data_IF_159704928026
#
_entry.id   IF_159704928026
#
_cell.length_a   1.000
_cell.length_b   1.000
_cell.length_c   1.000
_cell.angle_alpha   90.00
_cell.angle_beta   90.00
_cell.angle_gamma   90.00
#
_symmetry.space_group_name_H-M   'P 1'
#
loop_
_entity.id
_entity.type
_entity.pdbx_description
1 polymer ?
#
# COMPACT_ATOMS: atom_id res chain seq x y z
N UNK A 1 13.73 -65.85 24.33
CA UNK A 1 14.90 -65.71 25.26
C UNK A 1 15.48 -64.62 25.32
N UNK A 2 15.49 -63.44 25.88
CA UNK A 2 15.55 -63.14 27.43
C UNK A 2 16.44 -63.51 28.37
N UNK A 3 16.89 -62.10 28.96
CA UNK A 3 18.11 -61.69 30.12
C UNK A 3 19.58 -61.29 29.44
N UNK A 4 19.54 -60.24 29.19
CA UNK A 4 19.84 -59.09 30.85
C UNK A 4 21.05 -59.50 32.06
N UNK A 5 21.44 -58.60 31.96
CA UNK A 5 22.00 -58.32 33.51
C UNK A 5 22.98 -57.03 33.43
N UNK A 6 21.79 -56.08 34.30
CA UNK A 6 21.75 -54.43 34.85
C UNK A 6 23.22 -54.50 36.04
N UNK A 7 23.85 -53.48 36.18
CA UNK A 7 24.56 -52.95 37.30
C UNK A 7 23.86 -51.91 37.83
N UNK A 8 23.24 -52.16 39.03
CA UNK A 8 22.71 -51.18 39.91
C UNK A 8 23.60 -50.57 40.57
N UNK A 9 23.67 -48.91 40.78
CA UNK A 9 23.73 -48.02 41.70
C UNK A 9 22.30 -47.28 42.21
N UNK A 10 21.88 -47.66 43.31
CA UNK A 10 20.94 -46.97 43.57
C UNK A 10 21.57 -46.02 44.79
N UNK A 11 21.30 -45.14 45.60
CA UNK A 11 20.98 -44.31 46.65
C UNK A 11 21.16 -42.74 46.40
N UNK A 12 19.96 -41.67 47.01
CA UNK A 12 18.88 -41.81 46.94
C UNK A 12 18.46 -40.20 46.92
N UNK A 13 17.41 -40.51 46.75
CA UNK A 13 16.46 -39.33 46.77
C UNK A 13 16.58 -38.34 48.16
N UNK A 14 16.99 -37.23 47.75
CA UNK A 14 16.89 -35.91 48.82
C UNK A 14 16.06 -34.48 47.90
N UNK A 15 15.17 -34.79 48.66
CA UNK A 15 14.49 -33.67 47.45
C UNK A 15 14.52 -32.28 48.58
N UNK A 16 15.32 -31.74 47.80
CA UNK A 16 14.94 -30.16 48.17
C UNK A 16 14.92 -29.57 46.78
N UNK A 17 13.82 -28.80 46.53
CA UNK A 17 13.40 -28.12 45.68
C UNK A 17 13.77 -26.78 46.81
N UNK A 18 15.31 -26.49 46.34
CA UNK A 18 15.71 -24.89 46.23
C UNK A 18 15.48 -24.52 44.68
N UNK A 19 14.19 -23.87 44.64
CA UNK A 19 14.32 -22.73 43.54
C UNK A 19 15.32 -21.58 43.79
N UNK A 20 16.23 -21.59 42.93
CA UNK A 20 17.12 -20.43 42.37
C UNK A 20 15.95 -19.12 42.13
N UNK A 21 15.78 -18.73 43.40
CA UNK A 21 14.92 -17.62 42.65
C UNK A 21 15.40 -16.65 41.49
N UNK A 22 15.06 -16.49 40.53
CA UNK A 22 15.85 -15.50 39.80
C UNK A 22 15.93 -14.30 40.72
N UNK A 23 16.92 -13.45 40.98
CA UNK A 23 16.71 -12.31 42.20
C UNK A 23 16.15 -11.33 41.57
N UNK A 24 15.05 -10.85 42.69
CA UNK A 24 14.03 -9.59 42.16
C UNK A 24 13.97 -8.58 41.45
N UNK A 25 15.53 -8.57 41.30
CA UNK A 25 15.85 -7.42 40.72
C UNK A 25 16.11 -7.48 39.14
N UNK A 26 16.26 -8.87 38.51
CA UNK A 26 16.32 -9.15 37.31
C UNK A 26 15.01 -9.37 36.20
N UNK A 27 14.25 -9.65 37.53
CA UNK A 27 12.26 -9.83 37.15
C UNK A 27 12.11 -8.12 36.92
N UNK A 28 12.49 -7.33 37.61
CA UNK A 28 12.32 -5.96 37.98
C UNK A 28 13.29 -4.98 36.96
N UNK A 29 14.31 -5.79 36.15
CA UNK A 29 14.90 -5.68 34.71
C UNK A 29 14.05 -5.72 33.98
N UNK A 30 13.40 -7.22 33.68
CA UNK A 30 12.85 -7.65 32.29
C UNK A 30 11.22 -6.93 32.41
N UNK A 31 10.68 -6.65 33.93
CA UNK A 31 9.54 -5.70 33.47
C UNK A 31 9.46 -4.23 33.19
N UNK A 32 10.93 -3.79 33.56
CA UNK A 32 11.04 -2.26 32.64
C UNK A 32 11.87 -2.10 31.47
N UNK A 33 12.11 -3.39 30.90
CA UNK A 33 12.24 -3.17 29.32
C UNK A 33 11.09 -3.08 28.89
N UNK A 34 10.74 -2.25 28.02
CA UNK A 34 9.78 -1.42 27.28
C UNK A 34 9.11 -2.68 26.35
N UNK A 35 7.98 -3.37 26.41
CA UNK A 35 7.80 -4.74 25.84
C UNK A 35 7.10 -4.29 24.55
N UNK A 36 7.31 -2.75 24.33
CA UNK A 36 6.64 -2.24 23.00
C UNK A 36 8.28 -1.85 22.63
N UNK A 37 8.91 -2.61 21.54
CA UNK A 37 9.85 -2.18 20.43
C UNK A 37 9.41 -0.83 20.04
N UNK A 38 9.94 0.08 20.19
CA UNK A 38 9.74 1.65 19.76
C UNK A 38 9.12 1.51 18.15
N UNK A 39 8.00 1.78 17.39
CA UNK A 39 7.87 1.63 16.33
C UNK A 39 8.95 1.82 15.17
N UNK A 40 9.09 0.77 14.35
CA UNK A 40 9.83 1.02 13.40
C UNK A 40 10.03 2.50 12.86
N UNK A 41 11.47 3.19 12.42
CA UNK A 41 11.48 4.71 11.58
C UNK A 41 10.81 4.94 10.56
N UNK A 42 9.85 6.11 10.07
CA UNK A 42 9.13 6.13 9.01
C UNK A 42 10.01 5.63 7.94
N UNK A 43 9.77 4.93 6.69
CA UNK A 43 10.59 4.75 5.89
C UNK A 43 10.99 5.55 4.36
N UNK A 44 9.52 5.81 3.84
CA UNK A 44 9.59 6.98 3.07
C UNK A 44 8.95 8.33 3.66
N UNK A 45 9.77 9.18 3.07
CA UNK A 45 9.91 10.56 3.89
C UNK A 45 9.69 11.76 2.46
N UNK A 46 8.31 12.46 2.98
CA UNK A 46 7.72 13.01 2.13
C UNK A 46 8.24 14.76 2.32
N UNK A 47 8.44 15.68 1.33
CA UNK A 47 8.91 16.66 1.49
C UNK A 47 7.87 17.73 2.27
N UNK A 48 8.73 18.30 3.43
CA UNK A 48 8.21 18.80 4.86
C UNK A 48 6.11 19.55 4.72
N UNK A 49 6.30 20.29 3.57
CA UNK A 49 5.15 20.95 3.39
C UNK A 49 4.00 20.25 2.04
N UNK A 50 4.89 19.57 1.36
CA UNK A 50 4.30 19.04 0.13
C UNK A 50 4.15 16.91 0.59
N UNK A 51 3.03 16.61 1.01
CA UNK A 51 3.02 15.32 1.11
C UNK A 51 2.56 14.37 0.21
N UNK A 52 2.92 15.05 -0.94
CA UNK A 52 2.57 14.10 -2.29
C UNK A 52 3.83 14.16 -2.87
N UNK A 53 4.71 14.46 -2.21
CA UNK A 53 6.37 14.62 -2.76
C UNK A 53 7.71 13.83 -1.65
N UNK A 54 8.41 13.11 -2.95
CA UNK A 54 9.39 12.61 -2.29
C UNK A 54 9.74 13.43 -2.52
N UNK A 55 10.67 13.20 -0.85
CA UNK A 55 11.70 14.67 -0.37
C UNK A 55 13.22 14.69 -0.95
N UNK A 56 13.48 13.64 -1.61
CA UNK A 56 15.10 13.21 -2.74
C UNK A 56 14.81 13.89 -3.73
N UNK A 57 13.64 14.31 -4.30
CA UNK A 57 13.38 14.91 -5.72
C UNK A 57 12.69 15.72 -5.90
N UNK A 58 12.48 16.32 -4.44
CA UNK A 58 11.56 17.52 -4.75
C UNK A 58 12.07 18.71 -4.36
N UNK A 59 12.00 19.79 -5.81
CA UNK A 59 12.85 20.62 -6.28
C UNK A 59 11.46 22.02 -5.56
N UNK A 60 10.61 22.03 -6.45
CA UNK A 60 9.24 23.14 -5.96
C UNK A 60 8.36 22.40 -6.15
N UNK A 61 6.55 22.77 -5.38
CA UNK A 61 5.56 22.42 -5.58
C UNK A 61 5.10 22.94 -6.84
N UNK A 62 4.55 22.14 -7.83
CA UNK A 62 4.00 22.42 -8.79
C UNK A 62 2.38 23.04 -8.70
N UNK A 63 1.69 23.98 -9.75
CA UNK A 63 0.70 24.26 -9.52
C UNK A 63 -0.32 23.06 -9.88
N UNK A 64 -1.67 23.35 -9.26
CA UNK A 64 -2.63 22.26 -9.57
C UNK A 64 -2.93 21.25 -10.01
N UNK A 65 -3.13 22.12 -11.54
CA UNK A 65 -2.96 21.70 -12.77
C UNK A 65 -2.30 20.99 -13.44
N UNK A 66 -0.82 21.58 -13.38
CA UNK A 66 0.44 20.84 -13.61
C UNK A 66 0.76 19.66 -13.20
N UNK A 67 0.80 19.49 -11.52
CA UNK A 67 0.85 18.23 -10.73
C UNK A 67 -0.28 17.50 -10.82
N UNK A 68 -1.55 17.39 -11.09
CA UNK A 68 -2.67 16.76 -11.74
C UNK A 68 -2.29 15.86 -13.38
N UNK A 69 -1.55 16.71 -14.63
CA UNK A 69 -0.95 16.06 -15.03
C UNK A 69 0.24 15.13 -15.10
N UNK A 70 1.02 15.77 -13.98
CA UNK A 70 1.87 14.88 -14.01
C UNK A 70 1.51 13.20 -13.26
N UNK A 71 0.25 13.37 -11.64
CA UNK A 71 -0.53 12.57 -11.63
C UNK A 71 -1.07 11.08 -12.90
N UNK A 72 -1.18 12.51 -13.95
CA UNK A 72 -1.53 11.15 -15.36
C UNK A 72 -0.40 10.24 -15.43
N UNK A 73 0.68 10.89 -15.99
CA UNK A 73 2.10 10.62 -16.42
C UNK A 73 2.41 9.80 -15.63
N UNK A 74 2.57 9.80 -13.90
CA UNK A 74 2.92 9.01 -13.28
C UNK A 74 1.60 7.54 -13.80
N UNK A 75 0.29 7.34 -13.64
CA UNK A 75 -0.09 6.35 -13.61
C UNK A 75 -0.18 5.67 -15.02
N UNK A 76 0.26 6.30 -16.41
CA UNK A 76 0.61 5.92 -17.34
C UNK A 76 1.20 4.87 -17.35
N UNK A 77 2.97 5.60 -17.16
CA UNK A 77 3.74 4.97 -16.95
C UNK A 77 3.91 3.69 -15.83
N UNK A 78 3.43 3.79 -14.66
CA UNK A 78 3.15 2.59 -13.82
C UNK A 78 2.23 1.61 -14.27
N UNK A 79 1.27 1.31 -14.96
CA UNK A 79 0.71 1.09 -15.27
C UNK A 79 0.62 0.01 -16.70
N UNK A 80 1.95 0.60 -17.85
CA UNK A 80 2.62 -0.02 -18.48
C UNK A 80 3.88 -0.50 -18.15
N UNK A 81 4.28 -0.24 -17.04
CA UNK A 81 5.68 -0.99 -16.44
C UNK A 81 4.68 -2.08 -15.72
N UNK A 82 3.97 -1.75 -15.12
CA UNK A 82 3.60 -3.31 -13.99
C UNK A 82 2.51 -4.47 -15.09
N UNK A 83 1.87 -4.14 -16.21
CA UNK A 83 1.77 -4.95 -17.27
C UNK A 83 3.17 -5.75 -17.82
N UNK A 84 4.07 -5.13 -18.20
CA UNK A 84 5.69 -5.32 -18.85
C UNK A 84 6.03 -6.49 -17.90
N UNK A 85 6.31 -5.91 -16.35
CA UNK A 85 6.48 -7.02 -15.34
C UNK A 85 5.20 -8.32 -15.02
N UNK A 86 4.19 -8.24 -15.65
CA UNK A 86 3.30 -9.12 -15.32
C UNK A 86 2.49 -8.84 -14.44
N UNK A 87 2.68 -8.06 -13.75
CA UNK A 87 2.22 -8.10 -11.75
C UNK A 87 0.86 -7.07 -12.31
N UNK A 88 -0.50 -8.13 -11.92
CA UNK A 88 -1.56 -7.24 -11.48
C UNK A 88 -1.63 -6.18 -10.52
N UNK A 89 -2.39 -5.08 -11.20
CA UNK A 89 -2.29 -4.27 -10.02
C UNK A 89 -3.95 -3.52 -10.61
N UNK A 90 -4.73 -2.95 -9.48
CA UNK A 90 -5.98 -2.48 -9.50
C UNK A 90 -5.75 -0.87 -9.08
N UNK A 91 -6.73 -0.34 -9.57
CA UNK A 91 -6.88 1.38 -8.53
C UNK A 91 -8.10 0.95 -7.31
N UNK A 92 -7.64 2.05 -6.68
CA UNK A 92 -8.30 2.06 -5.23
C UNK A 92 -8.62 3.14 -4.96
N UNK A 93 -8.94 3.24 -4.12
CA UNK A 93 -9.55 4.33 -3.18
C UNK A 93 -9.74 5.71 -3.83
N UNK A 94 -9.62 7.01 -4.07
CA UNK A 94 -8.96 8.37 -4.79
C UNK A 94 -9.10 8.10 -6.27
N UNK A 95 -7.87 7.25 -6.55
CA UNK A 95 -8.02 6.72 -8.16
C UNK A 95 -8.99 5.79 -8.57
N UNK A 96 -9.76 4.79 -8.01
CA UNK A 96 -10.79 4.65 -8.35
C UNK A 96 -12.22 5.20 -8.27
N UNK A 97 -12.44 6.27 -7.25
CA UNK A 97 -13.31 6.78 -7.45
C UNK A 97 -13.60 7.89 -8.87
N UNK A 98 -12.05 8.64 -8.78
CA UNK A 98 -12.08 9.18 -10.04
C UNK A 98 -11.99 8.59 -11.38
N UNK A 99 -12.07 7.14 -11.42
CA UNK A 99 -12.19 6.07 -12.48
C UNK A 99 -14.10 6.12 -12.76
N UNK A 100 -14.65 5.72 -10.97
CA UNK A 100 -15.54 5.85 -11.69
C UNK A 100 -16.76 7.07 -12.13
N UNK A 101 -16.29 8.23 -11.92
CA UNK A 101 -16.69 9.67 -12.63
C UNK A 101 -16.25 9.39 -14.23
N UNK A 102 -15.31 9.55 -14.24
CA UNK A 102 -15.18 10.01 -15.67
C UNK A 102 -13.74 9.14 -16.34
N UNK A 103 -12.97 8.30 -15.76
CA UNK A 103 -11.82 7.24 -16.14
C UNK A 103 -10.53 8.65 -16.02
N UNK A 104 -10.43 9.28 -14.93
CA UNK A 104 -9.66 10.40 -14.91
C UNK A 104 -9.03 10.55 -13.54
N UNK A 105 -7.87 11.28 -13.49
CA UNK A 105 -7.70 12.49 -11.83
C UNK A 105 -8.55 12.99 -12.02
N UNK A 106 -9.41 12.77 -10.92
CA UNK A 106 -10.38 14.11 -10.37
C UNK A 106 -9.69 15.96 -10.39
N UNK A 107 -9.94 16.75 -10.90
CA UNK A 107 -9.54 18.28 -11.04
C UNK A 107 -8.45 18.46 -9.56
N UNK A 108 -8.83 18.23 -8.10
CA UNK A 108 -8.69 18.69 -6.66
C UNK A 108 -8.26 17.22 -6.00
N UNK A 109 -7.84 16.02 -6.90
CA UNK A 109 -7.12 15.13 -6.27
C UNK A 109 -4.94 15.30 -6.92
N UNK A 110 -4.66 15.18 -5.35
CA UNK A 110 -3.17 15.30 -5.79
C UNK A 110 -2.20 14.48 -5.34
N UNK A 111 -2.78 13.12 -5.19
CA UNK A 111 -2.24 11.81 -5.24
C UNK A 111 -2.56 10.91 -5.96
N UNK A 112 -2.19 9.60 -6.09
CA UNK A 112 -2.77 8.45 -7.13
C UNK A 112 -2.87 7.12 -5.70
N UNK A 113 -3.68 6.42 -5.87
CA UNK A 113 -3.27 4.94 -5.26
C UNK A 113 -3.71 4.08 -6.08
N UNK A 114 -3.12 2.48 -5.73
CA UNK A 114 -3.05 1.38 -6.22
C UNK A 114 -2.52 0.02 -5.48
N UNK A 115 -3.55 -0.81 -5.63
CA UNK A 115 -2.99 -2.45 -5.06
C UNK A 115 -2.64 -3.17 -5.73
N UNK A 116 -1.72 -3.59 -5.41
CA UNK A 116 -1.52 -5.38 -5.80
C UNK A 116 -1.43 -6.73 -4.67
N UNK A 117 -1.43 -7.88 -5.03
CA UNK A 117 -1.40 -8.53 -3.96
C UNK A 117 -0.22 -8.78 -3.26
N UNK A 118 -0.55 -9.35 -1.85
CA UNK A 118 0.98 -9.26 -1.20
C UNK A 118 1.91 -10.16 -1.89
N UNK A 119 1.57 -11.29 -2.36
CA UNK A 119 2.12 -12.20 -3.05
C UNK A 119 3.25 -11.36 -4.11
N UNK A 120 2.74 -10.49 -5.19
CA UNK A 120 3.19 -10.11 -6.09
C UNK A 120 4.21 -8.63 -5.37
N UNK A 121 4.00 -8.46 -4.38
CA UNK A 121 4.69 -7.18 -3.65
C UNK A 121 5.80 -7.80 -3.06
N UNK A 122 5.78 -9.01 -2.42
CA UNK A 122 6.96 -9.73 -1.98
C UNK A 122 8.06 -10.09 -3.26
N UNK A 123 7.26 -10.53 -4.65
CA UNK A 123 7.68 -10.25 -5.94
C UNK A 123 8.54 -9.28 -6.76
N UNK A 124 7.93 -8.01 -6.66
CA UNK A 124 8.33 -6.82 -6.47
C UNK A 124 9.59 -6.69 -5.16
N UNK A 125 9.73 -7.02 -4.11
CA UNK A 125 10.54 -6.86 -3.70
C UNK A 125 11.86 -7.52 -3.86
N UNK A 126 11.90 -8.66 -4.45
CA UNK A 126 12.76 -9.52 -4.20
C UNK A 126 13.72 -9.04 -6.04
N UNK A 127 12.90 -8.87 -6.87
CA UNK A 127 13.56 -8.77 -8.33
C UNK A 127 13.59 -7.29 -8.44
N UNK A 128 12.39 -6.29 -8.47
CA UNK A 128 13.02 -4.90 -9.23
C UNK A 128 12.25 -3.92 -7.90
N UNK A 129 12.72 -3.95 -6.75
CA UNK A 129 12.84 -3.27 -5.50
C UNK A 129 14.40 -2.33 -5.87
N UNK A 130 13.80 -1.01 -6.03
CA UNK A 130 15.11 0.26 -6.03
C UNK A 130 15.31 0.17 -7.54
N UNK A 131 14.40 -0.68 -8.65
CA UNK A 131 14.74 -0.24 -10.18
C UNK A 131 13.98 0.97 -10.35
N UNK A 132 14.96 1.61 -11.72
CA UNK A 132 14.70 2.78 -12.50
C UNK A 132 14.29 2.66 -13.63
N UNK A 133 13.32 3.05 -14.39
CA UNK A 133 12.46 3.09 -16.05
C UNK A 133 12.53 4.17 -16.63
N UNK A 134 12.95 4.07 -17.70
CA UNK A 134 13.11 5.42 -18.35
C UNK A 134 11.91 5.37 -19.40
N UNK A 135 11.56 6.54 -19.75
CA UNK A 135 10.31 7.08 -20.96
C UNK A 135 10.41 8.14 -21.35
N UNK A 136 10.43 8.32 -22.68
CA UNK A 136 10.35 9.57 -23.74
C UNK A 136 9.25 9.69 -24.17
N UNK A 137 8.69 11.00 -24.46
CA UNK A 137 7.34 11.43 -24.38
C UNK A 137 8.02 12.46 -24.88
N UNK A 138 6.49 13.25 -25.36
CA UNK A 138 6.40 14.75 -26.21
C UNK A 138 5.96 16.26 -24.86
N UNK A 139 6.05 15.50 -23.48
CA UNK A 139 6.18 16.37 -22.46
C UNK A 139 7.74 16.34 -21.78
N UNK A 140 8.46 15.15 -22.05
CA UNK A 140 9.62 14.77 -21.59
C UNK A 140 10.42 14.22 -22.97
N UNK A 141 10.86 15.70 -24.08
CA UNK A 141 11.94 14.83 -24.78
C UNK A 141 13.48 13.96 -24.73
N UNK A 142 14.09 14.67 -23.66
CA UNK A 142 15.06 14.37 -23.38
C UNK A 142 15.31 12.89 -22.54
N UNK A 143 14.07 12.54 -21.99
CA UNK A 143 13.53 11.39 -21.33
C UNK A 143 13.55 11.42 -19.82
N UNK A 144 12.96 10.90 -19.26
CA UNK A 144 12.13 10.89 -17.88
C UNK A 144 12.50 9.42 -17.47
N UNK A 145 12.84 9.70 -16.06
CA UNK A 145 13.00 8.59 -15.35
C UNK A 145 12.47 8.33 -13.96
N UNK A 146 11.50 7.82 -13.77
CA UNK A 146 10.63 6.83 -12.52
C UNK A 146 10.97 5.50 -11.84
N UNK A 147 11.04 5.34 -10.74
CA UNK A 147 11.76 4.66 -9.68
C UNK A 147 10.80 3.76 -8.58
N UNK A 148 10.96 2.62 -8.98
CA UNK A 148 9.86 1.38 -8.49
C UNK A 148 10.51 1.35 -6.69
N UNK A 149 10.21 1.71 -5.87
CA UNK A 149 10.92 1.57 -4.60
C UNK A 149 10.08 0.96 -3.72
N UNK A 150 10.23 -0.53 -3.11
CA UNK A 150 9.58 -1.51 -2.38
C UNK A 150 10.14 -1.15 -0.77
N UNK A 151 9.06 -0.50 0.47
CA UNK A 151 9.54 -0.31 1.49
C UNK A 151 9.77 -2.02 2.24
N UNK A 152 10.85 -1.61 3.05
CA UNK A 152 11.56 -2.60 3.75
C UNK A 152 10.65 -3.37 4.53
N UNK A 153 9.57 -2.61 5.17
CA UNK A 153 8.60 -2.90 6.10
C UNK A 153 6.86 -3.72 5.23
N UNK A 154 7.09 -4.14 4.42
CA UNK A 154 6.12 -3.93 3.49
C UNK A 154 5.80 -5.93 4.00
N UNK A 155 6.79 -6.56 4.76
CA UNK A 155 6.63 -7.63 5.39
C UNK A 155 5.61 -7.45 6.72
N UNK A 156 5.94 -6.46 7.49
CA UNK A 156 5.42 -6.73 8.70
C UNK A 156 3.69 -6.68 8.78
N UNK A 157 3.19 -7.62 9.25
CA UNK A 157 1.54 -8.07 9.26
C UNK A 157 0.47 -7.02 10.45
N UNK A 158 1.22 -6.60 11.43
CA UNK A 158 0.68 -6.18 12.06
C UNK A 158 0.55 -4.59 11.79
N UNK A 159 -1.18 -4.13 12.71
CA UNK A 159 -1.60 -3.01 11.85
C UNK A 159 -1.23 -1.92 13.34
N UNK A 160 -0.36 -1.78 13.83
CA UNK A 160 0.23 -0.89 14.87
C UNK A 160 1.56 0.00 14.89
N UNK A 161 1.72 -0.28 13.43
CA UNK A 161 2.97 0.58 12.91
C UNK A 161 1.81 1.82 11.65
N UNK A 162 1.88 2.57 12.47
CA UNK A 162 1.34 4.15 11.39
C UNK A 162 2.43 4.68 10.61
N UNK A 163 3.54 4.52 10.69
CA UNK A 163 3.98 5.39 10.19
C UNK A 163 4.87 4.38 8.63
N UNK A 164 4.90 3.12 8.66
CA UNK A 164 4.70 2.16 7.36
C UNK A 164 3.58 1.58 6.50
N UNK A 165 2.59 2.18 6.72
CA UNK A 165 1.37 1.69 5.97
C UNK A 165 1.51 1.37 4.59
N UNK A 166 2.05 2.25 3.73
CA UNK A 166 2.25 2.19 2.37
C UNK A 166 3.73 1.13 1.94
N UNK A 167 3.67 0.62 1.19
CA UNK A 167 4.28 -0.60 0.91
C UNK A 167 5.45 -0.76 0.18
N UNK A 168 5.27 0.18 -1.38
CA UNK A 168 5.39 0.89 -2.59
C UNK A 168 5.07 2.00 -2.84
N UNK A 169 6.10 2.43 -3.64
CA UNK A 169 5.72 3.82 -4.19
C UNK A 169 6.57 3.98 -5.56
N UNK A 170 6.14 4.30 -6.53
CA UNK A 170 6.39 4.44 -8.05
C UNK A 170 6.59 6.17 -8.08
N UNK A 171 7.63 6.71 -8.48
CA UNK A 171 8.47 8.11 -7.96
C UNK A 171 8.96 8.32 -9.28
N UNK A 172 8.40 9.69 -9.71
CA UNK A 172 8.78 10.59 -10.58
C UNK A 172 10.27 11.54 -10.44
N UNK A 173 11.15 10.85 -10.78
CA UNK A 173 12.32 11.12 -10.29
C UNK A 173 12.95 12.82 -10.49
N UNK A 174 12.17 13.66 -11.43
CA UNK A 174 12.07 15.18 -12.13
C UNK A 174 11.59 15.60 -10.99
N UNK A 175 10.41 15.65 -10.25
CA UNK A 175 9.54 16.49 -9.58
C UNK A 175 9.46 16.14 -8.40
N UNK A 176 9.76 14.70 -7.85
CA UNK A 176 8.98 14.04 -6.82
C UNK A 176 7.95 13.56 -6.36
N UNK A 177 6.69 13.83 -7.11
CA UNK A 177 5.66 12.98 -7.22
C UNK A 177 5.75 11.27 -7.12
N UNK A 178 4.84 10.94 -6.70
CA UNK A 178 4.91 9.84 -7.10
C UNK A 178 3.33 8.73 -6.40
N UNK A 179 2.67 7.58 -6.84
CA UNK A 179 1.84 6.64 -6.87
C UNK A 179 2.02 5.72 -5.40
N UNK A 180 0.94 5.95 -4.80
CA UNK A 180 1.36 4.88 -3.37
C UNK A 180 0.70 3.60 -3.76
N UNK A 181 1.37 2.99 -3.41
CA UNK A 181 1.03 1.43 -4.04
C UNK A 181 1.10 0.60 -2.18
N UNK A 182 -0.39 0.58 -2.27
CA UNK A 182 -0.30 -0.63 -1.29
C UNK A 182 -0.90 -2.53 -1.16
N UNK A 183 -0.13 -3.32 -0.86
CA UNK A 183 -0.44 -4.69 -0.62
C UNK A 183 -1.53 -5.16 -0.32
N UNK A 184 -2.86 -5.47 -0.81
CA UNK A 184 -3.54 -6.52 -0.37
C UNK A 184 -3.47 -7.83 0.14
N UNK A 185 -3.77 -7.75 1.55
CA UNK A 185 -3.38 -9.34 2.19
C UNK A 185 -4.56 -9.98 2.78
N UNK A 186 -4.61 -11.37 2.61
CA UNK A 186 -5.57 -12.25 3.18
C UNK A 186 -5.65 -11.93 4.96
N UNK A 187 -6.54 -11.76 5.68
CA UNK A 187 -6.27 -12.03 7.14
C UNK A 187 -7.12 -13.63 7.75
N UNK A 188 -6.17 -14.44 7.43
CA UNK A 188 -6.96 -15.83 7.84
C UNK A 188 -7.28 -16.16 9.17
N UNK A 189 -8.57 -16.58 9.38
CA UNK A 189 -8.87 -16.54 11.04
C UNK A 189 -9.61 -14.80 11.46
N UNK A 190 -10.00 -14.08 10.30
CA UNK A 190 -10.60 -12.81 10.96
C UNK A 190 -12.38 -12.96 11.48
N UNK A 191 -13.08 -12.68 12.44
CA UNK A 191 -14.45 -13.15 12.46
C UNK A 191 -15.07 -12.53 11.75
N UNK A 192 -14.96 -11.63 10.51
CA UNK A 192 -16.28 -11.92 9.72
C UNK A 192 -15.85 -13.30 8.73
N UNK A 193 -15.23 -14.41 9.14
CA UNK A 193 -14.75 -15.28 7.83
C UNK A 193 -13.74 -15.22 7.08
N UNK A 194 -13.44 -16.42 6.08
CA UNK A 194 -12.77 -16.73 5.30
C UNK A 194 -12.52 -15.48 4.51
N UNK A 195 -11.71 -15.34 3.58
CA UNK A 195 -11.42 -14.15 2.39
C UNK A 195 -11.56 -12.67 2.83
N UNK A 196 -11.42 -12.43 4.03
CA UNK A 196 -11.00 -10.89 4.65
C UNK A 196 -9.90 -10.75 4.04
N UNK A 197 -9.51 -9.38 3.27
CA UNK A 197 -8.59 -8.94 3.17
C UNK A 197 -8.36 -7.45 3.39
N UNK A 198 -7.13 -6.91 3.71
CA UNK A 198 -7.02 -6.20 4.55
C UNK A 198 -5.54 -4.99 3.74
N UNK A 199 -5.51 -3.95 3.62
CA UNK A 199 -4.32 -3.25 3.99
C UNK A 199 -3.79 -2.67 5.25
N UNK A 200 -2.12 -2.29 5.74
CA UNK A 200 -1.99 -1.58 6.58
C UNK A 200 -2.30 -0.76 7.02
N UNK A 201 -3.85 -0.07 5.99
CA UNK A 201 -4.12 1.54 6.85
C UNK A 201 -5.58 0.56 7.67
N UNK A 202 -5.59 -0.76 7.74
CA UNK A 202 -6.94 -1.16 8.36
C UNK A 202 -8.27 -1.03 7.45
N UNK A 203 -8.10 -0.79 6.30
CA UNK A 203 -9.36 -1.24 5.22
C UNK A 203 -9.60 -2.11 4.84
N UNK A 204 -10.59 -2.93 5.51
CA UNK A 204 -10.94 -4.02 5.04
C UNK A 204 -12.29 -4.56 3.92
N UNK A 205 -12.01 -5.40 3.09
CA UNK A 205 -12.82 -5.83 2.26
C UNK A 205 -12.90 -7.34 1.86
N UNK A 206 -13.56 -8.08 1.37
CA UNK A 206 -13.64 -9.47 1.35
C UNK A 206 -13.18 -9.77 -0.36
N UNK A 207 -12.84 -10.41 -0.83
CA UNK A 207 -11.26 -10.89 -2.06
C UNK A 207 -12.89 -11.12 -2.90
N UNK A 208 -13.88 -11.59 -2.74
CA UNK A 208 -15.25 -11.37 -3.70
C UNK A 208 -15.84 -10.26 -4.17
N UNK A 209 -14.80 -9.08 -3.59
CA UNK A 209 -15.34 -7.39 -4.08
C UNK A 209 -14.05 -7.62 -4.99
N UNK A 210 -12.90 -7.79 -4.82
CA UNK A 210 -12.18 -7.35 -5.88
C UNK A 210 -11.90 -8.44 -6.91
N UNK A 211 -11.95 -9.79 -6.55
CA UNK A 211 -11.63 -10.92 -8.09
C UNK A 211 -13.21 -11.31 -8.45
N UNK A 212 -13.35 -11.60 -9.59
CA UNK A 212 -12.27 -11.47 -10.97
C UNK A 212 -11.99 -10.03 -11.06
N UNK A 213 -10.30 -9.52 -11.45
CA UNK A 213 -10.42 -7.96 -11.67
C UNK A 213 -11.47 -7.65 -13.30
N UNK A 214 -11.67 -6.52 -12.82
CA UNK A 214 -12.38 -5.64 -14.40
C UNK A 214 -11.51 -5.38 -15.40
N UNK A 215 -11.27 -5.56 -16.43
CA UNK A 215 -10.39 -4.57 -17.56
C UNK A 215 -11.12 -3.91 -17.86
N UNK A 216 -10.57 -2.81 -18.15
CA UNK A 216 -11.06 -0.70 -18.33
C UNK A 216 -10.13 0.06 -18.89
N UNK A 217 -9.93 1.05 -18.81
CA UNK A 217 -9.08 2.11 -19.05
C UNK A 217 -9.29 3.40 -17.83
N UNK A 218 -8.22 4.05 -17.54
CA UNK A 218 -7.81 5.16 -16.73
C UNK A 218 -6.90 5.75 -17.69
N UNK A 219 -7.28 7.64 -17.33
CA UNK A 219 -6.00 7.75 -18.23
C UNK A 219 -5.88 7.97 -19.59
N UNK A 220 -6.63 7.18 -20.84
CA UNK A 220 -6.21 6.40 -21.70
C UNK A 220 -5.40 5.49 -21.99
N UNK A 221 -4.56 4.49 -21.00
CA UNK A 221 -3.95 3.43 -20.63
C UNK A 221 -4.96 2.18 -20.29
N UNK A 222 -5.12 1.50 -20.30
CA UNK A 222 -5.43 0.17 -19.72
C UNK A 222 -4.78 -0.37 -18.36
N UNK A 223 -6.19 -0.73 -17.47
CA UNK A 223 -6.14 -0.60 -16.21
C UNK A 223 -7.04 -1.57 -16.00
N UNK A 224 -6.78 -2.34 -14.53
CA UNK A 224 -7.67 -3.11 -13.86
C UNK A 224 -8.70 -2.27 -13.14
N UNK A 225 -9.81 -2.80 -12.19
CA UNK A 225 -10.67 -2.45 -10.97
C UNK A 225 -10.85 -3.62 -10.33
N UNK A 226 -11.33 -3.56 -9.32
CA UNK A 226 -12.35 -4.56 -8.38
C UNK A 226 -13.58 -4.73 -9.18
N UNK A 227 -14.28 -6.14 -8.77
CA UNK A 227 -15.32 -6.13 -9.34
C UNK A 227 -16.47 -6.02 -8.76
N UNK A 228 -16.62 -5.68 -7.21
CA UNK A 228 -17.48 -5.02 -6.81
C UNK A 228 -17.34 -3.06 -6.13
N UNK A 229 -16.64 -2.43 -7.10
CA UNK A 229 -16.15 -1.00 -7.13
C UNK A 229 -17.17 -0.46 -6.74
N UNK A 230 -18.39 -0.41 -6.48
CA UNK A 230 -19.54 0.66 -6.71
C UNK A 230 -19.57 0.33 -4.46
N UNK A 231 -19.22 -0.87 -4.37
CA UNK A 231 -19.73 -1.02 -2.99
C UNK A 231 -18.16 -0.97 -2.01
N UNK A 232 -17.25 -0.56 -2.51
CA UNK A 232 -16.23 -0.41 -2.20
C UNK A 232 -15.81 0.91 -1.89
N UNK A 233 -16.42 1.50 -3.42
CA UNK A 233 -16.38 3.22 -2.80
C UNK A 233 -17.70 3.51 -1.74
N UNK A 234 -18.35 2.99 -2.18
CA UNK A 234 -19.14 3.36 -1.36
C UNK A 234 -19.33 2.85 0.23
N UNK A 235 -18.53 2.61 0.76
CA UNK A 235 -18.09 1.84 2.08
C UNK A 235 -17.14 3.04 2.65
N UNK A 236 -16.32 3.17 1.88
CA UNK A 236 -15.05 4.07 2.16
C UNK A 236 -15.76 5.81 1.51
N UNK A 237 -16.44 5.89 0.82
CA UNK A 237 -16.85 7.56 0.45
C UNK A 237 -18.20 7.37 0.59
N UNK A 238 -18.81 6.96 0.90
CA UNK A 238 -20.73 7.04 1.22
C UNK A 238 -21.19 7.12 -0.56
N UNK A 239 -22.68 6.50 -0.36
CA UNK A 239 -23.23 6.64 -1.48
C UNK A 239 -23.20 7.88 -2.49
N UNK A 240 -23.43 8.52 -1.88
CA UNK A 240 -23.12 10.11 -2.10
C UNK A 240 -22.00 10.67 -3.20
N UNK A 241 -20.37 10.02 -2.72
CA UNK A 241 -19.90 10.36 -3.66
C UNK A 241 -19.87 9.97 -5.10
N UNK A 242 -20.86 8.82 -4.79
CA UNK A 242 -21.07 8.67 -6.73
C UNK A 242 -22.12 8.97 -7.01
N UNK A 243 -22.93 9.72 -6.37
CA UNK A 243 -24.01 10.90 -7.18
C UNK A 243 -24.07 12.23 -7.46
N UNK A 244 -23.34 12.81 -5.93
CA UNK A 244 -23.58 14.10 -6.27
C UNK A 244 -22.12 14.93 -7.58
N UNK A 245 -23.17 15.38 -8.34
CA UNK A 245 -22.42 15.92 -9.32
C UNK A 245 -21.95 17.16 -9.31
N UNK A 246 -21.78 17.90 -7.72
CA UNK A 246 -21.61 19.29 -7.45
C UNK A 246 -20.73 19.38 -6.05
N UNK A 247 -18.99 19.08 -6.80
CA UNK A 247 -17.83 19.23 -5.43
C UNK A 247 -16.83 19.76 -5.58
N UNK A 248 -16.20 20.43 -4.76
CA UNK A 248 -15.05 21.03 -4.64
C UNK A 248 -15.42 22.25 -6.03
N UNK A 249 -15.78 23.31 -5.92
CA UNK A 249 -15.89 24.76 -7.25
C UNK A 249 -16.12 23.31 -8.51
N UNK A 250 -16.63 21.98 -8.76
CA UNK A 250 -16.70 21.65 -10.17
C UNK A 250 -18.03 20.83 -10.00
N UNK A 251 -18.23 21.17 -11.03
CA UNK A 251 -19.42 19.98 -11.48
C UNK A 251 -19.25 19.19 -12.64
N UNK A 252 -20.14 17.95 -12.28
CA UNK A 252 -19.79 17.01 -13.31
C UNK A 252 -20.33 16.82 -14.31
N UNK A 253 -20.15 16.99 -15.61
CA UNK A 253 -20.86 17.67 -17.11
C UNK A 253 -20.75 15.39 -17.43
N UNK A 254 -22.03 14.69 -17.28
CA UNK A 254 -22.62 13.66 -17.84
C UNK A 254 -22.10 13.40 -18.95
N UNK A 255 -21.71 14.40 -20.04
CA UNK A 255 -22.01 14.22 -21.55
C UNK A 255 -20.17 14.35 -21.89
N UNK A 256 -19.86 14.80 -21.37
CA UNK A 256 -18.18 15.02 -21.42
C UNK A 256 -17.48 13.74 -20.52
N UNK A 257 -18.18 12.95 -19.65
CA UNK A 257 -17.86 12.57 -18.36
C UNK A 257 -16.73 12.93 -17.50
N UNK A 258 -16.51 14.33 -17.61
CA UNK A 258 -15.50 14.70 -16.89
C UNK A 258 -16.08 15.97 -15.71
N UNK A 259 -15.17 16.16 -14.39
CA UNK A 259 -15.37 17.22 -13.58
C UNK A 259 -15.19 18.57 -14.48
N UNK A 260 -15.86 19.82 -14.25
CA UNK A 260 -15.70 21.19 -15.02
C UNK A 260 -16.12 21.89 -13.98
N UNK A 261 -14.80 22.93 -14.43
CA UNK A 261 -14.50 24.22 -12.82
C UNK A 261 -16.38 25.05 -13.17
N UNK A 262 -16.82 25.41 -11.65
CA UNK A 262 -18.06 26.05 -11.53
C UNK A 262 -17.50 27.56 -11.99
N UNK A 263 -18.71 28.26 -12.85
CA UNK A 263 -17.74 30.13 -12.63
C UNK A 263 -18.32 30.62 -11.95
#
# INVERSE_FOLDING_TARGET
MRLSAFIAVALGCITSTSAFGVPDVLQKLEKKLPTREAPPPKYFREASAYPHYDWRYFGEALEPQAQNAGIRVLMQTYLATFRDLGVQTWLMHGSLLGWWWGKKVMPWDLDADVSVTEADMYFLAAYYNMTIYYYQYDGCPDGCFFQLEINPYHKYRERDDTLNVIDARWIDMQNGLFIDITAARYDPGHEMGDGVMYDKYNHEFKDKYIFPLLDTTFEGVHVKIPYRYKEILASEYGKAALSKTDYHDHRFDTKKMQWVPMN
#
